data_IF_723961018896
#
_entry.id   IF_723961018896
#
_cell.length_a   1.000
_cell.length_b   1.000
_cell.length_c   1.000
_cell.angle_alpha   90.00
_cell.angle_beta   90.00
_cell.angle_gamma   90.00
#
_symmetry.space_group_name_H-M   'P 1'
#
loop_
_entity.id
_entity.type
_entity.pdbx_description
1 polymer ?
#
# COMPACT_ATOMS: atom_id res chain seq x y z
N UNK A 1 -12.76 20.82 -55.87
CA UNK A 1 -13.17 20.23 -54.93
C UNK A 1 -12.17 20.38 -53.51
N UNK A 2 -13.29 21.05 -52.67
CA UNK A 2 -13.12 21.07 -51.51
C UNK A 2 -14.40 21.49 -50.16
N UNK A 3 -15.12 20.78 -49.54
CA UNK A 3 -16.36 21.21 -48.96
C UNK A 3 -15.42 21.41 -47.25
N UNK A 4 -16.47 22.29 -47.35
CA UNK A 4 -16.35 23.78 -45.84
C UNK A 4 -17.57 22.79 -45.10
N UNK A 5 -16.87 21.69 -44.43
CA UNK A 5 -18.27 21.33 -43.27
C UNK A 5 -18.79 22.33 -41.76
N UNK A 6 -19.86 22.86 -41.90
CA UNK A 6 -20.17 23.73 -40.48
C UNK A 6 -20.06 22.31 -39.68
N UNK A 7 -19.42 23.17 -38.29
CA UNK A 7 -19.78 21.87 -37.10
C UNK A 7 -20.46 22.90 -36.28
N UNK A 8 -21.50 22.17 -35.59
CA UNK A 8 -22.57 22.60 -34.45
C UNK A 8 -21.94 22.83 -33.20
N UNK A 9 -22.38 24.11 -32.68
CA UNK A 9 -22.91 24.28 -31.07
C UNK A 9 -22.68 22.89 -30.37
N UNK A 10 -21.88 22.79 -29.09
CA UNK A 10 -22.58 22.67 -27.84
C UNK A 10 -21.88 23.33 -26.98
N UNK A 11 -22.11 24.20 -26.21
CA UNK A 11 -21.93 24.44 -24.62
C UNK A 11 -22.59 23.74 -23.56
N UNK A 12 -21.68 22.82 -23.50
CA UNK A 12 -22.08 21.81 -22.39
C UNK A 12 -21.80 22.76 -21.03
N UNK A 13 -22.72 23.61 -20.36
CA UNK A 13 -22.75 23.36 -18.93
C UNK A 13 -23.13 23.00 -17.94
N UNK A 14 -22.82 21.86 -17.55
CA UNK A 14 -22.11 21.28 -16.61
C UNK A 14 -22.52 22.30 -14.89
N UNK A 15 -23.45 22.34 -15.05
CA UNK A 15 -23.62 23.45 -13.39
C UNK A 15 -24.21 21.69 -12.75
N UNK A 16 -23.47 21.03 -11.91
CA UNK A 16 -23.75 20.28 -11.23
C UNK A 16 -23.53 20.81 -10.09
N UNK A 17 -24.49 21.35 -9.19
CA UNK A 17 -25.14 21.17 -7.58
C UNK A 17 -23.64 21.16 -6.80
N UNK A 18 -23.29 22.20 -5.86
CA UNK A 18 -22.42 22.45 -5.38
C UNK A 18 -23.39 21.48 -3.76
N UNK A 19 -22.88 20.21 -3.64
CA UNK A 19 -23.39 19.57 -2.72
C UNK A 19 -22.45 19.02 -1.42
N UNK A 20 -22.38 19.91 -0.31
CA UNK A 20 -21.37 19.92 0.97
C UNK A 20 -20.33 19.08 0.82
N UNK A 21 -18.86 19.36 0.25
CA UNK A 21 -17.72 18.98 0.08
C UNK A 21 -17.23 18.92 1.36
N UNK A 22 -17.88 17.92 2.16
CA UNK A 22 -16.88 17.88 3.96
C UNK A 22 -15.60 17.23 2.48
N UNK A 23 -14.45 17.58 2.70
CA UNK A 23 -13.07 17.29 2.13
C UNK A 23 -12.65 15.82 2.99
N UNK A 24 -13.44 15.14 2.35
CA UNK A 24 -12.68 13.90 2.88
C UNK A 24 -11.77 13.10 2.57
N UNK A 25 -10.48 14.25 3.37
CA UNK A 25 -9.19 14.02 2.91
C UNK A 25 -9.10 12.36 3.26
N UNK A 26 -8.50 11.91 1.98
CA UNK A 26 -7.99 10.29 2.05
C UNK A 26 -6.66 10.51 2.21
N UNK A 27 -6.02 8.98 2.76
CA UNK A 27 -4.52 9.03 1.63
C UNK A 27 -4.25 9.29 0.18
N UNK A 28 -3.38 9.51 -0.18
CA UNK A 28 -3.06 9.49 -1.92
C UNK A 28 -3.01 7.98 -1.99
N UNK A 29 -3.79 7.75 -3.16
CA UNK A 29 -3.71 5.61 -4.08
C UNK A 29 -1.88 5.88 -4.30
N UNK A 30 -1.94 4.93 -3.95
CA UNK A 30 -0.56 3.65 -4.38
C UNK A 30 0.42 3.33 -3.63
N UNK A 31 1.36 2.82 -3.66
CA UNK A 31 2.22 1.95 -3.25
C UNK A 31 3.19 2.93 -2.11
N UNK A 32 3.18 2.28 -0.54
CA UNK A 32 3.76 3.56 0.20
C UNK A 32 4.90 1.78 0.46
N UNK A 33 5.90 2.69 0.78
CA UNK A 33 7.12 1.56 1.66
C UNK A 33 7.61 2.35 2.59
N UNK A 34 7.96 1.68 3.74
CA UNK A 34 8.81 1.69 5.06
C UNK A 34 9.54 0.32 4.88
N UNK A 35 11.14 1.38 4.74
CA UNK A 35 12.60 0.72 4.74
C UNK A 35 12.99 0.84 6.01
N UNK A 36 12.95 0.11 7.20
CA UNK A 36 13.97 -0.22 8.47
C UNK A 36 14.83 -0.92 8.07
N UNK A 37 16.02 -0.79 7.47
CA UNK A 37 17.20 -1.80 7.10
C UNK A 37 16.48 -3.23 6.60
N UNK A 38 17.01 -3.83 7.76
CA UNK A 38 16.33 -5.35 6.95
C UNK A 38 14.60 -5.93 7.44
N UNK A 39 13.95 -4.86 7.18
CA UNK A 39 12.52 -4.92 7.03
C UNK A 39 12.36 -4.22 6.20
N UNK A 40 11.87 -4.16 5.25
CA UNK A 40 11.41 -3.51 4.11
C UNK A 40 9.90 -3.74 4.29
N UNK A 41 8.39 -3.01 4.28
CA UNK A 41 7.35 -3.37 4.18
C UNK A 41 6.67 -2.28 3.33
N UNK A 42 5.58 -3.17 1.87
CA UNK A 42 4.60 -2.62 1.23
C UNK A 42 4.07 -2.88 1.10
N UNK A 43 3.01 -1.24 1.50
CA UNK A 43 1.73 -1.44 2.10
C UNK A 43 0.67 -0.63 0.28
N UNK A 44 -0.09 -1.00 -0.74
CA UNK A 44 -0.94 -0.45 -1.52
C UNK A 44 -2.25 0.10 -1.44
N UNK A 45 -2.08 1.31 -0.90
CA UNK A 45 -3.49 2.24 -0.84
C UNK A 45 -4.14 2.68 -1.79
N UNK A 46 -5.64 1.96 -1.93
CA UNK A 46 -6.80 2.42 -2.78
C UNK A 46 -7.87 3.39 -1.92
N UNK A 47 -7.89 4.55 -2.13
CA UNK A 47 -9.15 5.33 -1.25
C UNK A 47 -9.14 4.81 0.23
N UNK A 48 -7.97 5.15 1.04
CA UNK A 48 -7.58 4.84 2.19
C UNK A 48 -7.56 3.29 2.57
N UNK A 49 -8.04 2.67 1.78
CA UNK A 49 -7.78 0.95 2.33
C UNK A 49 -6.77 0.50 1.93
N UNK A 50 -6.35 -0.68 2.75
CA UNK A 50 -5.12 -1.43 1.90
C UNK A 50 -5.58 -2.17 1.03
N UNK A 51 -4.94 -2.63 -0.42
CA UNK A 51 -5.34 -3.72 -0.97
C UNK A 51 -4.19 -5.04 -0.52
N UNK A 52 -3.56 -4.79 -0.79
CA UNK A 52 -2.17 -4.99 -0.64
C UNK A 52 -0.76 -4.67 0.70
N UNK A 53 -0.37 -6.17 1.30
CA UNK A 53 0.76 -6.11 2.54
C UNK A 53 1.58 -6.77 1.94
N UNK A 54 3.20 -6.72 2.24
CA UNK A 54 4.23 -7.45 1.56
C UNK A 54 5.26 -7.24 2.85
N UNK A 55 5.66 -7.83 3.75
CA UNK A 55 7.26 -7.40 4.08
C UNK A 55 8.51 -8.35 3.70
N UNK A 56 9.39 -7.66 3.49
CA UNK A 56 10.30 -8.05 3.14
C UNK A 56 11.45 -8.38 4.58
N UNK A 57 11.73 -9.40 4.64
CA UNK A 57 13.00 -9.99 5.90
C UNK A 57 14.31 -10.11 5.18
N UNK A 58 15.32 -8.82 5.30
CA UNK A 58 16.49 -9.60 5.34
C UNK A 58 17.13 -9.57 3.33
N UNK A 59 15.76 -8.92 2.90
CA UNK A 59 15.75 -8.80 1.26
C UNK A 59 14.75 -9.69 1.10
N UNK A 60 14.17 -11.04 1.49
CA UNK A 60 13.56 -11.84 1.21
C UNK A 60 12.26 -11.60 1.42
N UNK A 61 11.33 -11.74 0.61
CA UNK A 61 9.83 -11.86 0.76
C UNK A 61 8.98 -12.63 1.56
N UNK A 62 8.71 -12.25 3.43
CA UNK A 62 8.06 -12.94 4.43
C UNK A 62 6.89 -13.98 3.82
N UNK A 63 5.84 -13.11 3.17
CA UNK A 63 4.90 -12.97 2.25
C UNK A 63 4.01 -11.89 2.00
N UNK A 64 2.96 -12.48 1.11
CA UNK A 64 1.99 -10.86 0.78
C UNK A 64 0.46 -11.85 1.19
N UNK A 65 -0.45 -10.41 0.98
CA UNK A 65 -1.34 -10.46 1.88
C UNK A 65 -2.58 -9.35 1.07
N UNK A 66 -3.52 -9.91 0.11
CA UNK A 66 -3.84 -8.71 -0.48
C UNK A 66 -5.56 -9.16 -0.02
N UNK A 67 -5.87 -9.18 1.14
CA UNK A 67 -7.13 -9.55 2.33
C UNK A 67 -6.56 -8.90 3.45
N UNK A 68 -6.75 -7.41 3.86
CA UNK A 68 -6.19 -6.72 4.53
C UNK A 68 -7.59 -6.03 5.12
N UNK A 69 -7.99 -5.83 6.28
CA UNK A 69 -9.24 -5.22 6.61
C UNK A 69 -8.73 -3.97 7.22
N UNK A 70 -9.37 -2.52 6.62
CA UNK A 70 -9.18 -1.37 6.99
C UNK A 70 -10.33 -0.88 8.31
N UNK A 71 -10.39 -0.37 9.16
CA UNK A 71 -10.45 0.36 9.86
C UNK A 71 -10.15 1.67 10.38
N UNK A 72 -11.23 3.12 10.86
CA UNK A 72 -10.57 4.36 11.20
C UNK A 72 -10.92 4.75 9.79
N UNK A 73 -10.65 6.29 10.21
CA UNK A 73 -10.94 7.53 9.33
C UNK A 73 -9.61 8.25 9.05
N UNK A 74 -9.30 9.16 7.90
CA UNK A 74 -8.03 10.34 7.90
C UNK A 74 -8.52 11.00 9.44
N UNK A 75 -6.73 11.28 10.38
CA UNK A 75 -5.48 10.55 9.54
C UNK A 75 -5.33 9.61 10.44
N UNK A 76 -6.29 8.87 10.65
CA UNK A 76 -6.10 7.31 11.82
C UNK A 76 -6.34 6.07 11.24
N UNK A 77 -5.79 5.21 10.57
CA UNK A 77 -6.33 4.06 10.30
C UNK A 77 -5.81 3.29 10.97
N UNK A 78 -6.59 1.65 11.04
CA UNK A 78 -5.91 0.36 11.27
C UNK A 78 -6.18 -0.73 10.36
N UNK A 79 -4.72 -0.96 10.01
CA UNK A 79 -4.82 -2.34 8.63
C UNK A 79 -4.59 -3.34 9.41
N UNK A 80 -5.60 -4.26 9.04
CA UNK A 80 -5.08 -5.58 10.18
C UNK A 80 -5.08 -7.12 8.89
N UNK A 81 -4.01 -7.48 8.91
CA UNK A 81 -3.61 -8.82 8.39
C UNK A 81 -2.94 -9.55 8.86
N UNK A 82 -3.69 -11.05 8.84
CA UNK A 82 -3.58 -12.19 9.68
C UNK A 82 -3.66 -12.13 10.77
N UNK A 83 -2.68 -11.98 11.79
CA UNK A 83 -2.54 -11.43 13.05
C UNK A 83 -1.75 -10.26 13.65
N UNK A 84 -1.82 -9.54 12.52
CA UNK A 84 -0.87 -8.32 12.92
C UNK A 84 -1.75 -7.15 12.62
N UNK A 85 -1.31 -6.45 13.21
CA UNK A 85 -2.06 -4.90 13.70
C UNK A 85 -1.35 -3.26 13.04
N UNK A 86 -1.48 -2.71 12.19
CA UNK A 86 -0.46 -1.65 11.47
C UNK A 86 -1.54 -0.20 11.68
N UNK A 87 -1.30 -0.11 12.71
CA UNK A 87 -1.69 1.42 13.72
C UNK A 87 -0.99 2.47 12.87
N UNK A 88 -1.75 3.13 12.20
CA UNK A 88 -1.20 4.13 11.06
C UNK A 88 -1.83 5.61 11.60
N UNK A 89 -1.20 7.23 11.38
CA UNK A 89 -1.30 8.09 11.73
C UNK A 89 -0.38 9.25 10.64
N UNK A 90 -1.54 9.47 9.44
CA UNK A 90 -1.25 10.00 8.53
C UNK A 90 -0.66 11.78 8.83
N UNK A 91 0.43 11.75 8.10
CA UNK A 91 0.88 13.30 9.07
C UNK A 91 0.51 14.64 7.51
N UNK A 92 -0.52 13.74 6.14
CA UNK A 92 0.12 14.17 5.48
C UNK A 92 -0.72 13.16 4.01
N UNK A 93 -0.99 13.10 2.82
CA UNK A 93 -1.77 12.19 2.15
C UNK A 93 -1.00 11.36 1.74
N UNK A 94 0.68 11.56 1.90
CA UNK A 94 1.48 11.36 0.89
C UNK A 94 2.54 10.33 2.01
N UNK A 95 2.38 10.59 3.43
CA UNK A 95 2.99 9.90 4.12
C UNK A 95 2.42 9.51 5.81
N UNK A 96 2.69 8.85 5.95
CA UNK A 96 2.26 7.81 7.45
C UNK A 96 3.49 6.91 8.58
N UNK A 97 3.02 7.40 10.10
CA UNK A 97 3.99 6.69 10.90
C UNK A 97 2.78 5.41 10.99
N UNK A 98 3.50 4.70 11.28
CA UNK A 98 2.63 3.31 11.57
C UNK A 98 3.47 2.30 13.05
N UNK A 99 2.70 2.14 13.96
CA UNK A 99 3.25 0.66 15.00
C UNK A 99 2.50 -0.46 14.66
N UNK A 100 3.76 -0.81 14.02
CA UNK A 100 3.43 -2.85 13.67
C UNK A 100 3.36 -3.42 15.13
N UNK A 101 2.16 -4.50 15.81
CA UNK A 101 1.82 -4.93 16.92
C UNK A 101 0.87 -6.23 16.50
N UNK A 102 1.55 -7.46 16.82
CA UNK A 102 1.32 -9.01 16.86
C UNK A 102 2.18 -9.61 15.94
N UNK A 103 1.44 -10.81 15.26
CA UNK A 103 2.51 -11.98 14.28
C UNK A 103 1.99 -12.12 13.14
N UNK A 104 2.26 -11.82 12.15
CA UNK A 104 1.87 -12.80 10.88
C UNK A 104 2.82 -14.04 10.91
N UNK A 105 1.89 -15.12 10.26
CA UNK A 105 1.96 -15.93 10.04
C UNK A 105 1.96 -16.68 8.47
N UNK A 106 3.04 -17.45 8.06
CA UNK A 106 3.47 -17.68 6.81
C UNK A 106 2.84 -19.22 6.30
N UNK A 107 2.02 -19.55 5.66
CA UNK A 107 1.66 -20.36 5.21
C UNK A 107 -0.02 -21.10 5.54
N UNK A 108 -1.25 -20.45 5.01
CA UNK A 108 -2.16 -20.70 5.24
C UNK A 108 -3.06 -21.34 4.32
N UNK A 109 -2.22 -21.78 2.71
CA UNK A 109 -2.42 -22.41 1.60
C UNK A 109 -1.72 -23.07 1.27
N UNK A 110 -1.36 -24.83 2.34
CA UNK A 110 -1.24 -25.92 1.51
C UNK A 110 -0.19 -26.54 2.59
N UNK A 111 -0.60 -27.50 2.90
CA UNK A 111 -0.10 -29.24 3.52
C UNK A 111 1.09 -28.93 3.79
N UNK A 112 1.51 -29.17 5.75
CA UNK A 112 2.69 -29.23 5.58
C UNK A 112 4.17 -28.38 5.37
N UNK A 113 4.09 -27.38 6.03
CA UNK A 113 5.15 -26.69 6.58
C UNK A 113 5.32 -25.84 7.92
N UNK A 114 6.63 -25.96 8.70
CA UNK A 114 6.65 -25.01 9.29
C UNK A 114 6.11 -23.63 9.52
N UNK A 115 5.30 -23.39 10.05
CA UNK A 115 4.77 -21.97 10.10
C UNK A 115 5.56 -21.21 10.85
N UNK A 116 6.38 -20.40 9.65
CA UNK A 116 6.98 -19.23 10.26
C UNK A 116 6.31 -18.20 10.60
N UNK A 117 6.86 -17.15 11.43
CA UNK A 117 6.41 -16.09 11.95
C UNK A 117 7.15 -14.78 12.35
N UNK A 118 6.56 -14.36 11.96
CA UNK A 118 7.21 -12.72 11.79
C UNK A 118 6.45 -11.51 13.25
N UNK A 119 7.25 -11.45 14.73
CA UNK A 119 6.14 -10.71 15.45
C UNK A 119 7.00 -9.56 15.66
N UNK A 120 5.86 -8.59 15.87
CA UNK A 120 5.97 -7.31 16.02
C UNK A 120 5.60 -6.90 17.36
N UNK A 121 6.42 -6.20 18.36
CA UNK A 121 6.14 -5.87 19.60
C UNK A 121 5.94 -3.81 19.76
N UNK A 122 5.42 -3.40 18.57
CA UNK A 122 4.43 -2.35 18.94
C UNK A 122 5.87 -1.12 18.09
N UNK A 123 7.06 -1.90 17.15
CA UNK A 123 7.54 -1.27 16.46
C UNK A 123 7.17 0.04 15.34
N UNK A 124 7.79 1.13 15.66
CA UNK A 124 7.52 1.97 14.81
C UNK A 124 7.67 1.93 13.26
N UNK A 125 7.60 2.57 12.25
CA UNK A 125 8.29 2.41 10.83
C UNK A 125 7.10 3.82 10.10
N UNK A 126 8.00 3.79 9.01
CA UNK A 126 7.69 5.00 8.86
C UNK A 126 7.59 5.13 6.80
N UNK A 127 5.76 5.09 6.36
CA UNK A 127 5.84 5.03 5.15
C UNK A 127 5.78 6.21 4.66
N UNK A 128 6.09 6.02 3.20
CA UNK A 128 6.32 7.21 2.27
C UNK A 128 5.61 6.41 0.58
N UNK A 129 4.82 7.42 0.18
CA UNK A 129 4.51 7.14 -1.21
C UNK A 129 5.36 6.88 -1.83
N UNK A 130 5.58 5.55 -3.17
CA UNK A 130 6.96 5.23 -3.45
C UNK A 130 6.79 4.89 -4.72
N UNK A 131 7.37 4.90 -5.92
CA UNK A 131 7.17 4.09 -7.22
C UNK A 131 8.23 3.22 -7.60
N UNK A 132 9.23 2.93 -6.43
CA UNK A 132 10.03 2.21 -6.78
C UNK A 132 9.63 0.44 -7.19
N UNK A 133 10.01 -0.42 -7.96
CA UNK A 133 9.73 -1.48 -8.08
C UNK A 133 10.53 -2.25 -7.44
N UNK A 134 10.52 -2.94 -6.23
CA UNK A 134 11.01 -4.01 -5.46
C UNK A 134 11.77 -5.06 -5.86
N UNK A 135 11.15 -5.68 -6.75
CA UNK A 135 11.27 -7.15 -6.93
C UNK A 135 10.95 -7.08 -8.81
N UNK A 136 11.81 -6.84 -9.62
CA UNK A 136 11.34 -6.68 -10.63
C UNK A 136 11.36 -7.52 -11.78
N UNK A 137 11.88 -8.67 -11.27
CA UNK A 137 11.90 -10.59 -11.93
C UNK A 137 11.20 -11.44 -11.08
N UNK A 138 10.25 -10.98 -9.71
CA UNK A 138 9.46 -11.46 -9.39
C UNK A 138 10.22 -12.73 -8.72
N UNK A 139 11.41 -12.82 -7.84
CA UNK A 139 11.77 -13.83 -7.46
C UNK A 139 11.72 -14.06 -5.85
N UNK A 140 11.19 -12.91 -5.40
CA UNK A 140 10.75 -13.02 -4.25
C UNK A 140 11.92 -12.29 -3.54
N UNK A 141 13.09 -11.62 -4.02
CA UNK A 141 13.90 -11.18 -3.29
C UNK A 141 14.07 -9.00 -4.04
N UNK A 142 14.02 -8.83 -2.76
CA UNK A 142 14.57 -7.10 -3.60
C UNK A 142 15.93 -7.21 -3.91
N UNK A 143 15.72 -6.61 -5.56
CA UNK A 143 16.55 -6.02 -6.73
C UNK A 143 17.71 -5.66 -5.88
N UNK A 144 17.75 -4.96 -5.05
CA UNK A 144 19.22 -4.25 -4.73
C UNK A 144 19.89 -5.31 -3.75
N UNK A 145 19.62 -6.86 -3.59
CA UNK A 145 20.24 -7.79 -2.61
C UNK A 145 20.28 -8.58 -3.28
N UNK A 146 19.94 -8.51 -5.00
CA UNK A 146 20.33 -9.79 -5.67
C UNK A 146 21.90 -9.63 -6.06
N UNK A 147 22.79 -10.40 -6.16
CA UNK A 147 24.16 -10.20 -6.69
C UNK A 147 24.20 -9.85 -7.92
N UNK A 148 25.37 -8.82 -8.59
CA UNK A 148 25.45 -8.36 -9.79
C UNK A 148 25.98 -9.85 -10.08
N UNK A 149 24.39 -10.19 -11.53
CA UNK A 149 25.16 -11.25 -12.47
C UNK A 149 25.94 -10.22 -13.90
N UNK A 150 26.80 -10.45 -13.78
CA UNK A 150 28.06 -9.40 -14.70
C UNK A 150 28.39 -10.49 -15.60
#
# INVERSE_FOLDING_TARGET
MKKIISSLFAALVLCASCSKDENNIVPADGQYIADAGDLVVVMVLENGNCTYFAPFVDGEVFGSWTTVSTSGDYPKYTYKVSGLNVASTFAGPTAFSAVLDGVLVKGQDGVNMESAQLAFGGSVVQFKLDSRVLDKNGDGILDEKQPDIR
#
